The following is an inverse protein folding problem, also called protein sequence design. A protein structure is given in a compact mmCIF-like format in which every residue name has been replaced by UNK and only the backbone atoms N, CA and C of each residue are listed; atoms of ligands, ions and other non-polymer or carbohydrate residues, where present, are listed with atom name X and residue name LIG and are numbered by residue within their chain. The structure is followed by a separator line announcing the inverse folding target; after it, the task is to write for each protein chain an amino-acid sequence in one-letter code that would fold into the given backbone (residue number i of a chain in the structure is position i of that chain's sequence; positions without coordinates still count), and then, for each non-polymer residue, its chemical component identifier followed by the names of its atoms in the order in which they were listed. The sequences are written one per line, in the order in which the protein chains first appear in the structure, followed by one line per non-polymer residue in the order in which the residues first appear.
data_IF_927796442184
#
_entry.id   IF_927796442184
#
_cell.length_a   1.000
_cell.length_b   1.000
_cell.length_c   1.000
_cell.angle_alpha   90.00
_cell.angle_beta   90.00
_cell.angle_gamma   90.00
#
_symmetry.space_group_name_H-M   'P 1'
#
loop_
_entity.id
_entity.type
_entity.pdbx_description
1 polymer ?
#
# COMPACT_ATOMS: atom_id res chain seq x y z
N UNK A 1 9.70 13.13 -15.23
CA UNK A 1 10.95 13.10 -14.82
C UNK A 1 11.08 14.07 -13.63
N UNK A 2 10.92 15.34 -14.01
CA UNK A 2 10.96 16.54 -12.22
C UNK A 2 10.56 15.60 -11.42
N UNK A 3 9.01 14.54 -11.34
CA UNK A 3 8.47 13.76 -10.15
C UNK A 3 9.62 13.29 -9.78
N UNK A 4 10.61 12.41 -10.19
CA UNK A 4 11.39 11.43 -10.22
C UNK A 4 12.15 12.20 -9.38
N UNK A 5 12.86 12.84 -10.07
CA UNK A 5 14.25 14.34 -9.22
C UNK A 5 13.57 14.74 -8.17
N UNK A 6 12.18 15.39 -8.07
CA UNK A 6 11.86 15.80 -6.57
C UNK A 6 11.79 14.93 -5.47
N UNK A 7 11.08 14.04 -5.51
CA UNK A 7 10.93 12.85 -4.81
C UNK A 7 11.86 12.33 -4.63
N UNK A 8 13.27 11.93 -5.38
CA UNK A 8 14.86 11.24 -4.83
C UNK A 8 15.82 12.57 -3.77
N UNK A 9 15.58 13.81 -4.60
CA UNK A 9 16.59 14.90 -4.22
C UNK A 9 16.17 15.74 -3.55
N UNK A 10 14.91 15.92 -2.93
CA UNK A 10 14.61 17.23 -2.05
C UNK A 10 13.70 16.42 -0.48
N UNK A 11 13.85 15.61 -0.62
CA UNK A 11 13.76 14.59 0.75
C UNK A 11 15.37 14.41 1.70
N UNK A 12 15.04 14.93 2.83
CA UNK A 12 16.19 14.55 3.51
C UNK A 12 16.43 12.88 4.01
N UNK A 13 15.11 12.35 3.50
CA UNK A 13 15.29 11.67 3.93
C UNK A 13 15.11 10.09 2.86
N UNK A 14 15.31 8.67 2.74
CA UNK A 14 14.87 8.21 1.04
C UNK A 14 13.58 7.64 1.47
N UNK A 15 13.24 8.61 -0.02
CA UNK A 15 11.03 8.37 0.01
C UNK A 15 10.36 7.23 -0.87
N UNK A 16 11.69 7.61 -2.34
CA UNK A 16 11.57 6.57 -3.54
C UNK A 16 12.56 6.05 -3.82
N UNK A 17 12.66 4.74 -4.55
CA UNK A 17 13.25 4.43 -5.68
C UNK A 17 14.66 5.29 -5.92
N UNK A 18 15.91 4.76 -5.85
CA UNK A 18 16.77 5.94 -6.23
C UNK A 18 16.72 6.36 -7.93
N UNK A 19 16.97 7.16 -8.20
CA UNK A 19 17.11 7.58 -9.61
C UNK A 19 18.43 7.94 -9.72
N UNK A 20 19.50 7.49 -10.45
CA UNK A 20 20.51 7.48 -11.02
C UNK A 20 20.91 8.76 -12.38
N UNK A 21 20.01 8.71 -13.48
CA UNK A 21 19.99 9.53 -14.42
C UNK A 21 18.99 8.70 -15.21
N UNK A 22 19.14 9.37 -17.19
CA UNK A 22 18.53 9.02 -17.77
C UNK A 22 19.82 8.70 -18.87
N UNK A 23 19.36 7.47 -19.86
CA UNK A 23 20.57 7.08 -20.86
C UNK A 23 19.15 7.09 -22.17
N UNK A 24 19.80 7.11 -23.04
CA UNK A 24 19.51 6.57 -24.21
C UNK A 24 20.09 5.22 -25.06
N UNK A 25 18.75 4.47 -25.29
CA UNK A 25 19.16 2.78 -26.42
C UNK A 25 20.19 3.37 -27.77
N UNK A 26 20.92 2.96 -28.01
CA UNK A 26 21.59 2.98 -29.28
C UNK A 26 20.92 2.86 -30.33
N UNK A 27 20.27 1.78 -30.23
CA UNK A 27 19.72 1.47 -31.72
C UNK A 27 18.38 1.97 -31.84
N UNK A 28 17.28 1.93 -30.53
CA UNK A 28 15.81 2.57 -30.64
C UNK A 28 16.01 4.03 -30.49
N UNK A 29 16.86 4.48 -30.14
CA UNK A 29 16.91 6.39 -29.83
C UNK A 29 16.03 6.29 -28.61
N UNK A 30 15.43 5.35 -27.68
CA UNK A 30 14.43 5.30 -27.02
C UNK A 30 15.13 5.88 -25.19
N UNK A 31 14.71 6.91 -24.74
CA UNK A 31 14.76 7.62 -23.55
C UNK A 31 14.58 6.20 -22.54
N UNK A 32 15.71 6.38 -21.32
CA UNK A 32 15.66 4.87 -20.24
C UNK A 32 16.05 5.83 -19.42
N UNK A 33 15.19 5.18 -17.89
CA UNK A 33 15.43 5.88 -16.91
C UNK A 33 16.41 4.24 -15.92
N UNK A 34 17.15 4.94 -15.30
CA UNK A 34 18.35 4.37 -14.66
C UNK A 34 17.83 4.30 -13.34
N UNK A 35 17.79 3.21 -12.75
CA UNK A 35 16.97 3.20 -11.07
C UNK A 35 17.82 2.49 -10.04
N UNK A 36 17.85 2.25 -9.00
CA UNK A 36 18.50 1.24 -8.27
C UNK A 36 17.45 -0.55 -8.45
N UNK A 37 18.55 -1.34 -8.44
CA UNK A 37 18.05 -2.76 -8.93
C UNK A 37 17.44 -3.34 -7.53
N UNK A 38 16.06 -3.17 -7.21
CA UNK A 38 15.15 -4.13 -6.36
C UNK A 38 15.55 -5.70 -6.92
N UNK A 39 16.64 -6.26 -6.40
CA UNK A 39 16.73 -7.99 -6.18
C UNK A 39 15.62 -8.16 -5.88
N UNK A 40 14.57 -8.35 -4.93
CA UNK A 40 13.49 -9.25 -4.43
C UNK A 40 12.50 -8.65 -5.33
N UNK A 41 11.80 -7.82 -5.95
CA UNK A 41 11.08 -7.48 -7.30
C UNK A 41 10.12 -6.61 -5.87
N UNK A 42 8.96 -6.88 -6.43
CA UNK A 42 8.00 -5.88 -6.03
C UNK A 42 6.99 -6.36 -4.35
N UNK A 43 6.42 -5.79 -3.73
CA UNK A 43 5.77 -6.48 -2.90
C UNK A 43 4.82 -7.88 -2.97
N UNK A 44 3.65 -6.96 -4.10
CA UNK A 44 2.93 -8.36 -3.91
C UNK A 44 3.48 -9.62 -4.14
N UNK A 45 4.16 -10.05 -5.20
CA UNK A 45 4.91 -10.81 -5.69
C UNK A 45 5.72 -11.54 -4.22
N UNK A 46 6.22 -10.31 -3.40
CA UNK A 46 7.06 -11.18 -2.10
C UNK A 46 5.77 -11.88 -1.01
N UNK A 47 5.18 -10.90 -1.25
CA UNK A 47 3.87 -11.34 -0.04
C UNK A 47 2.98 -12.90 -0.66
N UNK A 48 2.95 -13.05 -1.78
CA UNK A 48 2.29 -14.62 -2.48
C UNK A 48 3.39 -15.28 -2.19
N UNK A 49 4.66 -15.45 -1.96
CA UNK A 49 6.07 -16.02 -1.72
C UNK A 49 6.09 -16.67 0.11
N UNK A 50 6.04 -15.02 0.65
CA UNK A 50 6.81 -15.13 2.08
C UNK A 50 5.95 -14.74 3.25
N UNK A 51 4.61 -14.91 2.58
CA UNK A 51 3.60 -13.83 4.01
C UNK A 51 3.45 -14.74 5.02
N UNK A 52 3.33 -16.07 5.29
CA UNK A 52 3.94 -16.92 6.38
C UNK A 52 4.98 -16.77 7.27
N UNK A 53 5.76 -15.87 6.53
CA UNK A 53 7.53 -15.60 6.99
C UNK A 53 7.20 -14.09 7.79
N UNK A 54 6.31 -13.41 7.36
CA UNK A 54 5.93 -12.13 7.66
C UNK A 54 5.51 -11.87 9.28
N UNK A 55 6.00 -11.66 10.21
CA UNK A 55 5.14 -11.26 11.83
C UNK A 55 4.76 -10.18 12.08
N UNK A 56 4.41 -10.04 13.07
CA UNK A 56 3.79 -8.50 13.24
C UNK A 56 4.12 -7.49 13.66
N UNK A 57 5.88 -8.04 14.01
CA UNK A 57 6.84 -6.84 13.95
C UNK A 57 7.23 -6.34 12.92
N UNK A 58 6.94 -6.87 11.74
CA UNK A 58 7.58 -6.44 10.52
C UNK A 58 6.09 -6.04 9.65
N UNK A 59 5.02 -6.54 9.87
CA UNK A 59 3.80 -5.67 9.34
C UNK A 59 3.70 -4.81 9.78
N UNK A 60 3.72 -4.10 11.65
CA UNK A 60 3.93 -2.74 11.61
C UNK A 60 5.06 -1.78 11.14
N UNK A 61 6.13 -2.63 11.17
CA UNK A 61 7.31 -1.72 10.46
C UNK A 61 6.88 -1.05 9.07
N UNK A 62 6.54 -2.06 8.13
CA UNK A 62 5.92 -2.11 6.66
C UNK A 62 5.56 -0.54 7.31
N UNK A 63 4.13 -1.40 7.08
CA UNK A 63 2.77 0.06 7.30
C UNK A 63 3.41 1.60 7.89
N UNK A 64 4.22 1.57 9.13
CA UNK A 64 4.94 2.68 9.76
C UNK A 64 6.06 3.42 8.11
N UNK A 65 6.92 2.84 7.62
CA UNK A 65 8.04 3.01 6.68
C UNK A 65 7.18 3.27 5.35
N UNK A 66 6.15 2.83 4.83
CA UNK A 66 5.52 3.35 3.83
C UNK A 66 4.55 4.42 4.16
N UNK A 67 3.88 4.62 5.28
CA UNK A 67 3.36 5.73 5.56
C UNK A 67 4.18 6.98 5.72
N UNK A 68 5.10 6.87 6.15
CA UNK A 68 6.29 8.00 6.25
C UNK A 68 7.34 8.27 5.07
N UNK A 69 6.99 7.51 4.53
CA UNK A 69 7.49 7.70 2.56
C UNK A 69 6.26 8.57 1.91
N UNK A 70 5.34 8.09 2.09
CA UNK A 70 4.18 9.15 1.30
C UNK A 70 4.19 10.32 2.35
N UNK A 71 4.04 10.21 3.12
CA UNK A 71 4.09 11.40 3.78
C UNK A 71 5.04 12.44 3.30
N UNK A 72 6.07 12.01 3.30
CA UNK A 72 7.32 13.11 2.56
C UNK A 72 7.01 12.95 1.14
N UNK A 73 6.33 12.32 0.48
CA UNK A 73 6.31 12.19 -1.46
C UNK A 73 4.90 13.40 -1.04
N UNK A 74 3.97 13.40 -0.63
CA UNK A 74 3.17 14.72 -0.13
C UNK A 74 3.57 15.62 0.19
N UNK A 75 4.43 15.70 1.59
CA UNK A 75 5.30 16.88 1.66
C UNK A 75 5.34 18.11 0.43
N UNK A 76 5.95 17.12 -0.45
CA UNK A 76 6.31 17.40 -1.93
C UNK A 76 5.47 17.97 -2.79
N UNK A 77 4.45 18.14 -2.39
CA UNK A 77 2.83 18.48 -3.38
C UNK A 77 2.51 17.06 -4.23
N UNK A 78 3.08 15.74 -4.58
CA UNK A 78 3.08 14.74 -5.79
C UNK A 78 2.36 14.19 -4.87
N UNK A 79 1.12 13.69 -6.02
CA UNK A 79 0.23 12.77 -5.46
C UNK A 79 0.54 11.62 -7.01
N UNK A 80 0.79 10.25 -6.12
CA UNK A 80 1.06 9.14 -6.74
C UNK A 80 -0.06 9.09 -8.08
N UNK A 81 -1.20 8.43 -7.50
CA UNK A 81 -2.05 8.22 -8.73
C UNK A 81 -2.12 6.60 -8.74
N UNK A 82 -1.29 5.87 -8.93
CA UNK A 82 -0.67 4.63 -9.08
C UNK A 82 -0.24 3.92 -7.98
N UNK A 83 -0.55 4.20 -6.71
CA UNK A 83 0.00 3.12 -5.39
C UNK A 83 -0.54 1.66 -5.00
N UNK A 84 0.08 0.99 -5.29
CA UNK A 84 0.21 -0.56 -5.22
C UNK A 84 0.97 -1.13 -5.02
N UNK A 85 0.82 -3.06 -4.33
CA UNK A 85 1.94 -3.54 -4.24
C UNK A 85 2.92 -3.80 -5.02
N UNK A 86 2.77 -3.41 -6.65
CA UNK A 86 3.38 -3.60 -7.85
C UNK A 86 4.17 -2.91 -7.39
N UNK A 87 4.22 -1.44 -7.57
CA UNK A 87 5.00 -0.54 -7.25
C UNK A 87 5.71 -0.14 -6.00
N UNK A 88 5.60 -0.96 -4.77
CA UNK A 88 6.00 -0.85 -3.88
C UNK A 88 7.14 -1.97 -4.15
N UNK A 89 8.98 -1.65 -4.21
CA UNK A 89 9.71 -2.49 -4.45
C UNK A 89 10.83 -2.06 -3.34
N UNK A 90 11.87 -3.85 -3.12
CA UNK A 90 12.45 -3.90 -2.16
C UNK A 90 13.74 -5.07 -2.76
N UNK A 91 15.13 -4.63 -2.23
CA UNK A 91 16.74 -5.71 -2.52
C UNK A 91 16.22 -6.79 -1.42
N UNK A 92 15.63 -6.95 -0.15
CA UNK A 92 15.81 -7.53 0.83
C UNK A 92 14.54 -7.71 1.69
N UNK A 93 13.38 -6.30 1.20
CA UNK A 93 11.85 -6.42 2.20
C UNK A 93 12.32 -6.04 3.44
N UNK A 94 13.71 -5.86 3.96
CA UNK A 94 14.10 -4.63 5.30
C UNK A 94 13.47 -3.65 4.93
N UNK A 95 13.87 -2.82 3.85
CA UNK A 95 13.40 -1.48 3.57
C UNK A 95 12.59 -1.42 2.05
N UNK A 96 11.58 -0.70 2.05
CA UNK A 96 10.32 -0.60 0.91
C UNK A 96 11.04 0.45 0.16
N UNK A 97 10.62 0.67 -1.27
CA UNK A 97 10.77 1.90 -2.02
C UNK A 97 9.74 2.18 -2.70
N UNK A 98 9.01 3.12 -3.10
CA UNK A 98 8.09 3.33 -3.55
C UNK A 98 8.55 4.07 -4.94
N UNK A 99 8.10 3.27 -6.05
CA UNK A 99 8.38 3.08 -7.23
C UNK A 99 6.98 4.08 -8.36
N UNK A 100 7.76 3.80 -9.98
CA UNK A 100 6.90 4.06 -10.99
C UNK A 100 5.64 5.55 -10.56
N UNK A 101 6.92 6.65 -10.69
CA UNK A 101 6.07 7.63 -10.64
C UNK A 101 5.84 8.47 -12.42
N UNK A 102 5.49 7.61 -13.32
CA UNK A 102 4.80 7.38 -14.48
C UNK A 102 3.92 8.29 -14.47
N UNK A 103 2.61 7.88 -13.77
CA UNK A 103 1.34 8.67 -13.45
C UNK A 103 0.59 9.79 -12.33
N UNK A 104 2.66 10.19 -11.66
CA UNK A 104 2.03 11.11 -10.64
C UNK A 104 1.71 12.32 -11.33
N UNK A 105 1.30 13.28 -10.40
CA UNK A 105 1.23 14.33 -10.71
C UNK A 105 1.64 15.35 -9.61
N UNK A 106 1.78 16.62 -9.88
CA UNK A 106 2.16 17.84 -8.87
C UNK A 106 0.62 18.77 -9.01
N UNK A 107 0.10 18.61 -7.49
CA UNK A 107 -1.03 19.60 -7.38
C UNK A 107 -1.08 20.86 -7.51
N UNK A 108 0.26 21.61 -7.60
CA UNK A 108 -0.11 22.94 -8.31
C UNK A 108 0.09 23.23 -9.34
N UNK A 109 0.14 21.79 -10.67
CA UNK A 109 0.35 22.11 -11.93
C UNK A 109 -0.89 22.99 -12.38
N UNK A 110 -0.55 23.71 -13.47
CA UNK A 110 -1.02 24.89 -13.99
C UNK A 110 -2.77 24.56 -14.31
N UNK A 111 -3.44 25.49 -12.87
CA UNK A 111 -4.78 25.26 -13.24
C UNK A 111 -6.01 25.95 -14.71
N UNK A 112 -4.93 25.89 -15.98
CA UNK A 112 -5.86 26.31 -17.16
C UNK A 112 -5.55 25.40 -18.44
N UNK A 113 -4.96 23.89 -17.58
CA UNK A 113 -5.28 22.98 -18.43
C UNK A 113 -5.81 21.75 -17.86
N UNK A 114 -7.53 21.49 -18.25
CA UNK A 114 -8.09 20.35 -17.26
C UNK A 114 -7.78 19.51 -18.63
N UNK A 115 -6.79 18.30 -18.25
CA UNK A 115 -6.38 17.22 -18.86
C UNK A 115 -7.87 16.22 -18.26
N UNK A 116 -8.44 15.78 -19.56
CA UNK A 116 -9.49 14.99 -19.59
C UNK A 116 -9.34 13.95 -18.06
N UNK A 117 -10.46 13.68 -17.56
CA UNK A 117 -10.41 13.25 -16.18
C UNK A 117 -10.44 12.01 -16.62
N UNK A 118 -8.90 11.20 -17.22
CA UNK A 118 -8.98 9.74 -17.19
C UNK A 118 -8.33 9.09 -15.88
N UNK A 119 -9.00 7.27 -15.78
CA UNK A 119 -8.75 6.75 -14.51
C UNK A 119 -7.70 6.07 -14.93
N UNK A 120 -6.98 5.86 -14.10
CA UNK A 120 -5.79 5.48 -14.59
C UNK A 120 -5.22 4.43 -13.30
N UNK A 121 -4.45 3.70 -13.54
CA UNK A 121 -3.60 2.77 -12.04
C UNK A 121 -4.72 1.27 -11.76
N UNK A 122 -4.52 1.05 -10.91
CA UNK A 122 -4.95 -0.46 -10.62
C UNK A 122 -6.55 -0.66 -9.84
N UNK A 123 -7.11 -0.86 -10.02
CA UNK A 123 -8.52 -0.74 -9.83
C UNK A 123 -9.43 -0.95 -8.76
N UNK A 124 -8.74 -2.03 -7.91
CA UNK A 124 -9.18 -1.99 -6.49
C UNK A 124 -8.56 -1.61 -5.57
N UNK A 125 -7.11 -0.52 -5.79
CA UNK A 125 -6.62 0.56 -5.09
C UNK A 125 -7.18 1.93 -5.82
N UNK A 126 -8.04 1.82 -6.78
CA UNK A 126 -8.52 2.84 -7.54
C UNK A 126 -9.45 3.57 -5.85
N UNK A 127 -9.26 4.67 -5.82
CA UNK A 127 -10.57 5.62 -5.08
C UNK A 127 -11.72 6.05 -5.29
N UNK A 128 -12.91 5.42 -4.93
CA UNK A 128 -14.25 5.26 -5.27
C UNK A 128 -15.08 7.04 -5.61
N UNK A 129 -13.88 7.93 -4.91
CA UNK A 129 -14.56 9.05 -6.10
C UNK A 129 -13.55 9.54 -7.21
N UNK A 130 -12.95 8.83 -7.49
CA UNK A 130 -12.14 9.34 -8.49
C UNK A 130 -12.57 8.02 -9.90
N UNK A 131 -13.09 6.90 -9.22
CA UNK A 131 -13.58 5.80 -10.28
C UNK A 131 -14.93 6.38 -10.33
N UNK A 132 -15.81 6.90 -9.99
CA UNK A 132 -16.80 8.05 -10.07
C UNK A 132 -17.03 8.60 -10.93
N UNK A 133 -15.49 9.11 -11.27
CA UNK A 133 -15.33 10.73 -12.03
C UNK A 133 -15.65 11.84 -11.46
N UNK A 134 -16.42 11.85 -10.59
CA UNK A 134 -16.51 12.95 -9.55
C UNK A 134 -15.49 13.70 -8.92
N UNK A 135 -14.14 13.18 -8.76
CA UNK A 135 -13.26 14.11 -8.52
C UNK A 135 -12.07 13.69 -9.10
N UNK A 136 -10.54 14.33 -8.80
CA UNK A 136 -9.38 14.31 -9.76
C UNK A 136 -8.45 13.33 -8.51
N UNK A 137 -7.32 12.69 -8.53
CA UNK A 137 -6.82 11.94 -7.86
C UNK A 137 -6.30 13.10 -6.91
N UNK A 138 -6.10 13.02 -5.69
CA UNK A 138 -6.00 13.82 -4.09
C UNK A 138 -5.01 12.79 -3.44
N UNK A 139 -4.06 13.60 -2.67
CA UNK A 139 -3.57 13.23 -1.70
C UNK A 139 -4.75 12.21 -0.66
N UNK A 140 -5.72 11.68 -0.41
CA UNK A 140 -6.84 11.15 0.25
C UNK A 140 -6.83 9.92 -0.93
N UNK A 141 -6.51 10.20 -1.97
CA UNK A 141 -7.14 8.65 -3.14
C UNK A 141 -5.77 7.66 -2.63
N UNK A 142 -4.39 8.45 -2.68
CA UNK A 142 -3.36 7.44 -2.18
C UNK A 142 -3.64 6.86 -0.82
N UNK A 143 -4.07 7.81 0.27
CA UNK A 143 -4.80 7.56 1.34
C UNK A 143 -5.84 5.96 1.17
N UNK A 144 -6.54 6.25 0.54
CA UNK A 144 -7.25 5.26 0.13
C UNK A 144 -6.56 3.54 -0.27
N UNK A 145 -5.59 4.05 -1.30
CA UNK A 145 -4.84 2.83 -1.76
C UNK A 145 -3.79 2.43 -0.93
N UNK A 146 -3.32 3.34 0.15
CA UNK A 146 -2.75 2.70 1.22
C UNK A 146 -4.01 2.07 2.20
N UNK A 147 -4.79 1.93 2.56
CA UNK A 147 -5.82 0.98 3.14
C UNK A 147 -5.91 -0.11 2.84
N UNK A 148 -6.02 -0.18 1.61
CA UNK A 148 -6.21 -1.85 -0.01
C UNK A 148 -4.53 -2.29 0.32
N UNK A 149 -3.97 -1.69 0.27
CA UNK A 149 -2.66 -2.25 0.46
C UNK A 149 -2.02 -2.71 2.14
N UNK A 150 -2.68 -1.83 3.07
CA UNK A 150 -2.64 -2.53 4.42
C UNK A 150 -3.39 -3.30 4.78
N UNK A 151 -4.50 -3.72 4.03
CA UNK A 151 -5.55 -4.80 4.11
C UNK A 151 -4.60 -6.34 3.26
N UNK A 152 -3.83 -5.94 1.92
CA UNK A 152 -3.30 -6.91 1.59
C UNK A 152 -2.24 -7.77 2.35
N UNK A 153 -1.26 -6.61 3.07
CA UNK A 153 -0.29 -6.75 4.13
C UNK A 153 -0.47 -7.90 5.70
N UNK A 154 -1.86 -7.66 5.72
CA UNK A 154 -1.96 -8.03 6.84
C UNK A 154 -2.96 -9.58 6.54
N UNK A 155 -3.72 -9.23 5.69
CA UNK A 155 -4.47 -11.03 4.99
C UNK A 155 -3.63 -12.11 4.33
N UNK A 156 -2.49 -11.32 3.51
CA UNK A 156 -1.75 -12.08 2.58
C UNK A 156 -2.45 -12.40 1.01
N UNK A 157 -3.87 -11.81 1.20
CA UNK A 157 -4.94 -12.16 0.00
C UNK A 157 -5.12 -10.60 -0.60
N UNK A 158 -4.91 -10.72 -2.06
CA UNK A 158 -5.05 -9.37 -2.83
C UNK A 158 -6.88 -8.48 -2.73
N UNK A 159 -6.99 -7.83 -2.57
CA UNK A 159 -8.30 -7.32 -2.86
C UNK A 159 -9.03 -8.04 -4.09
N UNK A 160 -10.44 -8.93 -4.02
CA UNK A 160 -11.26 -9.09 -5.03
C UNK A 160 -11.05 -9.95 -5.53
N UNK A 161 -10.14 -11.42 -4.76
CA UNK A 161 -9.69 -12.04 -6.03
C UNK A 161 -10.34 -13.03 -6.91
N UNK A 162 -11.19 -13.60 -6.53
CA UNK A 162 -12.49 -14.02 -7.62
C UNK A 162 -13.23 -13.01 -8.03
N UNK A 163 -13.56 -11.71 -8.53
CA UNK A 163 -14.01 -11.20 -8.75
C UNK A 163 -13.36 -10.86 -10.50
N UNK A 164 -13.86 -10.36 -11.99
CA UNK A 164 -13.43 -9.43 -12.79
C UNK A 164 -13.14 -8.08 -12.37
N UNK A 165 -12.04 -7.52 -12.73
CA UNK A 165 -11.77 -6.44 -12.31
C UNK A 165 -12.28 -5.27 -13.62
N UNK A 166 -13.78 -5.13 -13.71
CA UNK A 166 -14.18 -4.33 -14.56
C UNK A 166 -15.18 -3.43 -13.80
N UNK A 167 -16.27 -2.68 -15.17
CA UNK A 167 -16.63 -1.86 -15.09
C UNK A 167 -18.08 -2.17 -13.46
N UNK A 168 -18.05 -3.36 -13.67
CA UNK A 168 -19.38 -3.76 -12.41
C UNK A 168 -18.59 -3.40 -11.08
N UNK A 169 -16.89 -4.20 -11.33
CA UNK A 169 -16.51 -3.75 -9.83
C UNK A 169 -16.27 -2.33 -8.99
N UNK A 170 -16.46 -1.92 -10.65
CA UNK A 170 -16.02 -0.05 -9.79
C UNK A 170 -16.97 0.25 -9.65
N UNK A 171 -17.68 0.11 -9.88
CA UNK A 171 -19.65 0.36 -9.49
C UNK A 171 -20.26 -0.02 -7.77
N UNK A 172 -19.41 -1.74 -8.17
CA UNK A 172 -19.48 -1.87 -6.39
C UNK A 172 -18.29 -1.24 -5.35
N UNK A 173 -17.21 -0.78 -5.93
CA UNK A 173 -16.59 -0.10 -4.84
C UNK A 173 -17.18 1.02 -4.44
N UNK A 174 -17.91 1.81 -5.82
CA UNK A 174 -18.66 3.68 -5.60
C UNK A 174 -19.53 3.22 -4.47
N UNK A 175 -20.40 1.91 -4.55
CA UNK A 175 -21.24 1.81 -3.98
C UNK A 175 -21.02 1.02 -2.35
N UNK A 176 -19.92 1.28 -2.11
CA UNK A 176 -19.44 0.86 -0.49
C UNK A 176 -18.92 -0.68 -0.61
N UNK A 177 -18.89 -1.15 -1.32
CA UNK A 177 -18.28 -2.47 -1.52
C UNK A 177 -16.84 -2.43 -1.27
N UNK A 178 -15.99 -2.89 0.11
CA UNK A 178 -14.91 -3.43 0.60
C UNK A 178 -14.50 -4.62 0.85
N UNK A 179 -12.97 -4.83 0.70
CA UNK A 179 -12.58 -6.55 1.58
C UNK A 179 -12.93 -6.72 2.58
N UNK A 180 -13.32 -8.14 2.61
CA UNK A 180 -13.72 -8.68 4.26
C UNK A 180 -12.32 -8.15 5.38
N UNK A 181 -11.83 -7.56 5.96
CA UNK A 181 -11.17 -7.83 7.14
C UNK A 181 -11.56 -9.13 7.89
N UNK A 182 -10.32 -10.33 8.11
CA UNK A 182 -10.66 -11.79 9.10
C UNK A 182 -11.12 -10.91 10.93
N UNK A 183 -11.84 -11.44 11.54
CA UNK A 183 -12.13 -10.94 12.47
C UNK A 183 -10.85 -11.08 13.84
N UNK A 184 -10.31 -11.94 13.54
CA UNK A 184 -8.89 -12.43 14.15
C UNK A 184 -7.80 -10.75 14.02
N UNK A 185 -8.11 -10.28 13.12
CA UNK A 185 -6.93 -9.03 12.77
C UNK A 185 -7.28 -8.22 14.30
N UNK A 186 -5.75 -7.77 14.64
CA UNK A 186 -5.88 -6.49 15.70
C UNK A 186 -7.14 -5.57 15.04
N UNK A 187 -7.69 -4.94 16.09
CA UNK A 187 -9.20 -4.02 16.32
C UNK A 187 -8.32 -2.52 15.86
N UNK A 188 -7.26 -1.98 16.26
CA UNK A 188 -6.52 -1.22 16.31
C UNK A 188 -6.34 -0.98 14.45
N UNK A 189 -5.52 -1.84 14.10
CA UNK A 189 -5.09 -1.87 12.24
C UNK A 189 -5.84 -2.19 11.82
N UNK A 190 -7.36 -2.75 12.16
CA UNK A 190 -8.83 -2.43 11.09
C UNK A 190 -9.38 -0.64 11.25
N UNK A 191 -9.19 -0.61 12.41
CA UNK A 191 -9.57 0.79 12.69
C UNK A 191 -8.56 2.06 11.62
N UNK A 192 -7.08 1.63 11.90
CA UNK A 192 -6.32 2.08 10.46
C UNK A 192 -6.64 2.12 9.20
N UNK A 193 -6.92 0.55 8.71
CA UNK A 193 -7.46 -0.17 7.86
C UNK A 193 -8.77 0.73 6.90
N UNK A 194 -9.74 0.56 8.16
CA UNK A 194 -11.31 1.03 7.72
C UNK A 194 -11.60 3.14 7.56
N UNK A 195 -10.65 3.67 8.26
CA UNK A 195 -9.92 5.46 7.87
C UNK A 195 -9.78 5.37 6.74
N UNK A 196 -8.66 4.59 6.51
CA UNK A 196 -7.81 4.93 4.93
C UNK A 196 -8.56 4.62 3.71
N UNK A 197 -10.07 3.76 3.80
CA UNK A 197 -11.14 3.43 2.88
C UNK A 197 -12.09 4.19 3.20
N UNK A 198 -12.33 5.07 3.94
CA UNK A 198 -13.92 5.65 4.03
C UNK A 198 -14.13 6.53 3.09
N UNK A 199 -15.35 6.24 2.61
CA UNK A 199 -16.31 6.61 1.42
C UNK A 199 -15.98 8.59 1.38
N UNK A 200 -16.60 8.89 2.94
CA UNK A 200 -16.16 10.37 3.15
C UNK A 200 -14.31 10.72 3.00
N UNK A 201 -14.25 11.08 1.88
CA UNK A 201 -12.47 11.87 1.67
C UNK A 201 -12.11 12.27 2.86
N UNK A 202 -12.99 12.95 3.40
CA UNK A 202 -12.49 14.51 4.61
C UNK A 202 -12.56 13.50 5.76
N UNK A 203 -12.45 12.12 5.90
CA UNK A 203 -12.66 11.38 7.16
C UNK A 203 -11.65 10.29 6.85
N UNK A 204 -11.11 10.34 5.67
CA UNK A 204 -9.34 9.56 5.61
C UNK A 204 -8.47 10.27 6.25
N UNK A 205 -7.75 9.80 7.11
CA UNK A 205 -6.07 10.56 8.10
C UNK A 205 -5.29 10.70 7.03
N UNK A 206 -4.27 11.74 7.36
CA UNK A 206 -3.09 12.12 6.43
C UNK A 206 -2.08 10.96 6.34
N UNK A 207 -1.09 10.98 5.70
CA UNK A 207 -0.20 10.30 6.24
C UNK A 207 0.97 10.59 7.39
N UNK A 208 0.86 11.87 7.62
CA UNK A 208 1.42 12.46 8.90
C UNK A 208 0.79 11.50 10.03
N UNK A 209 -0.68 11.74 10.03
CA UNK A 209 -1.27 10.80 11.52
C UNK A 209 -1.47 9.51 11.32
N UNK A 210 -0.77 8.96 10.45
CA UNK A 210 -0.95 7.25 9.70
C UNK A 210 0.44 6.76 10.59
N UNK A 211 1.81 7.54 10.29
CA UNK A 211 2.92 7.62 10.37
C UNK A 211 3.07 7.41 12.02
N UNK A 212 2.69 9.03 12.24
CA UNK A 212 2.69 9.16 14.13
C UNK A 212 1.87 7.74 14.78
N UNK A 213 0.78 7.44 14.18
CA UNK A 213 -0.25 6.24 15.13
C UNK A 213 0.88 4.95 14.37
N UNK A 214 1.01 4.55 13.41
CA UNK A 214 1.80 2.65 13.15
C UNK A 214 2.94 3.42 13.91
N UNK A 215 3.81 4.14 14.11
CA UNK A 215 4.81 4.41 14.87
C UNK A 215 4.64 3.99 16.45
N UNK A 216 3.61 4.51 16.72
CA UNK A 216 3.00 4.21 18.19
C UNK A 216 3.16 2.52 18.33
N UNK A 217 2.38 2.38 17.56
CA UNK A 217 1.95 0.65 17.59
C UNK A 217 3.18 -0.07 17.63
N UNK A 218 4.20 0.29 16.01
CA UNK A 218 5.02 -0.66 16.29
C UNK A 218 6.47 -0.27 17.32
N UNK A 219 6.53 0.75 17.81
CA UNK A 219 7.41 1.28 19.08
C UNK A 219 6.85 0.36 20.07
N UNK A 220 5.72 0.04 20.50
CA UNK A 220 4.78 -0.16 21.48
C UNK A 220 5.45 -2.06 21.35
N UNK A 221 4.67 -2.66 20.38
CA UNK A 221 5.54 -4.17 20.39
C UNK A 221 6.73 -4.44 20.01
N UNK A 222 7.48 -3.48 19.74
CA UNK A 222 8.99 -3.85 19.76
C UNK A 222 9.76 -3.84 21.06
N UNK A 223 9.16 -2.86 21.55
CA UNK A 223 9.48 -2.75 23.28
C UNK A 223 9.17 -3.73 23.78
N UNK A 224 7.82 -4.36 23.97
CA UNK A 224 7.60 -5.75 24.37
C UNK A 224 8.15 -6.81 23.77
N UNK A 225 8.61 -7.03 22.82
CA UNK A 225 9.45 -8.43 22.21
C UNK A 225 10.52 -7.82 22.81
N UNK A 226 11.33 -6.71 22.96
CA UNK A 226 12.49 -6.62 23.18
C UNK A 226 12.89 -7.02 25.08
N UNK A 227 12.04 -5.86 25.70
CA UNK A 227 12.18 -5.85 27.17
C UNK A 227 11.14 -6.76 27.88
N UNK A 228 10.00 -6.67 27.22
CA UNK A 228 9.17 -7.55 28.06
C UNK A 228 8.29 -6.22 28.57
N UNK A 229 8.62 -4.88 28.33
CA UNK A 229 7.72 -3.70 28.52
C UNK A 229 6.45 -3.13 28.13
N UNK A 230 5.31 -2.85 27.87
CA UNK A 230 4.32 -2.81 27.68
C UNK A 230 3.39 -3.95 27.40
N UNK A 231 3.37 -5.43 28.14
CA UNK A 231 2.78 -6.27 28.11
C UNK A 231 1.37 -6.25 28.11
N UNK A 232 0.69 -5.09 28.83
CA UNK A 232 -0.58 -4.63 28.75
C UNK A 232 -0.74 -3.63 27.88
N UNK A 233 -0.40 -3.30 26.23
CA UNK A 233 -0.55 -2.68 25.84
C UNK A 233 -1.57 -2.50 24.97
N UNK A 234 -2.83 -2.20 24.59
CA UNK A 234 -3.94 -2.74 23.84
C UNK A 234 -3.34 -3.56 22.24
N UNK A 235 -2.15 -2.97 21.63
CA UNK A 235 -2.14 -3.58 20.19
C UNK A 235 -0.79 -5.15 20.91
N UNK A 236 -0.30 -4.55 21.52
CA UNK A 236 0.45 -5.95 22.23
C UNK A 236 -0.62 -7.03 22.54
N UNK A 237 -1.63 -7.02 23.17
CA UNK A 237 -3.15 -7.76 23.56
C UNK A 237 -3.23 -8.21 21.98
N UNK A 238 -3.75 -7.16 21.78
CA UNK A 238 -5.01 -7.66 20.80
C UNK A 238 -3.72 -8.22 19.46
N UNK A 239 -2.32 -8.51 19.20
CA UNK A 239 -1.55 -8.95 18.23
C UNK A 239 -1.33 -10.62 18.88
N UNK A 240 -1.61 -10.55 20.40
CA UNK A 240 -1.19 -12.18 20.84
C UNK A 240 -2.16 -12.97 20.68
N UNK A 241 -3.65 -12.17 20.80
CA UNK A 241 -4.63 -12.90 20.61
C UNK A 241 -4.77 -13.36 18.89
N UNK A 242 -4.48 -12.34 17.99
CA UNK A 242 -4.19 -12.50 16.50
C UNK A 242 -3.60 -14.07 16.10
N UNK A 243 -2.18 -14.11 16.54
CA UNK A 243 -1.22 -15.14 16.35
C UNK A 243 -1.50 -16.07 17.22
N UNK A 244 -2.27 -16.13 18.28
CA UNK A 244 -2.98 -17.30 18.92
C UNK A 244 -3.73 -17.90 18.62
N UNK A 245 -4.52 -17.20 17.58
CA UNK A 245 -5.77 -17.77 16.47
C UNK A 245 -5.09 -18.09 15.41
N UNK A 246 -4.32 -17.70 14.53
CA UNK A 246 -3.42 -18.43 13.55
C UNK A 246 -2.90 -19.71 13.96
N UNK A 247 -1.83 -19.69 14.81
CA UNK A 247 -1.20 -21.20 15.39
C UNK A 247 -2.26 -22.20 15.33
N UNK A 248 -3.51 -22.14 16.28
CA UNK A 248 -4.55 -22.91 16.60
C UNK A 248 -5.64 -23.42 15.08
N UNK A 249 -5.31 -22.22 13.81
CA UNK A 249 -5.85 -22.77 12.35
C UNK A 249 -5.01 -23.85 12.10
N UNK A 250 -3.66 -23.90 11.92
CA UNK A 250 -2.96 -24.48 11.54
C UNK A 250 -2.80 -26.05 11.92
N UNK A 251 -2.96 -26.19 12.91
CA UNK A 251 -2.73 -27.44 13.96
C UNK A 251 -4.38 -28.09 13.83
N UNK A 252 -5.42 -27.44 13.05
CA UNK A 252 -6.53 -27.94 12.35
C UNK A 252 -6.54 -28.84 10.88
N UNK A 253 -6.19 -29.39 10.21
CA UNK A 253 -5.86 -29.87 8.79
C UNK A 253 -7.18 -29.40 8.37
N UNK A 254 -7.44 -28.83 7.76
CA UNK A 254 -8.50 -27.99 7.47
C UNK A 254 -8.33 -27.47 5.69
N UNK A 255 -8.71 -27.43 4.59
CA UNK A 255 -9.31 -27.46 3.40
C UNK A 255 -9.13 -25.73 3.31
N UNK A 256 -8.48 -24.93 3.84
CA UNK A 256 -8.46 -23.62 4.13
C UNK A 256 -7.99 -22.92 3.04
N UNK A 257 -8.36 -22.06 2.40
CA UNK A 257 -7.72 -20.87 1.06
C UNK A 257 -6.57 -20.28 1.84
N UNK A 258 -5.38 -20.55 1.88
CA UNK A 258 -4.52 -20.00 2.14
C UNK A 258 -3.52 -18.92 1.27
N UNK A 259 -3.13 -17.73 1.87
CA UNK A 259 -2.35 -17.18 0.87
C UNK A 259 -1.53 -17.69 -0.34
N UNK A 260 -1.07 -18.69 -0.35
CA UNK A 260 -0.11 -19.70 -1.46
C UNK A 260 -0.95 -19.81 -2.39
N UNK A 261 -2.12 -20.40 -2.03
CA UNK A 261 -3.37 -21.22 -2.91
C UNK A 261 -4.09 -20.81 -3.23
N UNK A 262 -4.55 -19.37 -3.03
CA UNK A 262 -5.87 -18.81 -3.36
C UNK A 262 -6.15 -18.85 -5.46
N UNK A 263 -7.58 -18.96 -5.43
CA UNK A 263 -7.47 -18.70 -7.20
C UNK A 263 -7.66 -17.80 -7.38
N UNK A 264 -7.74 -16.81 -8.84
CA UNK A 264 -7.63 -15.37 -9.06
C UNK A 264 -8.94 -15.93 -10.26
N UNK A 265 -9.68 -14.93 -10.13
CA UNK A 265 -10.72 -15.10 -11.59
C UNK A 265 -9.36 -14.30 -13.14
N UNK A 266 -9.87 -15.18 -14.20
CA UNK A 266 -8.90 -14.79 -14.95
C UNK A 266 -8.90 -13.13 -15.15
N UNK A 267 -9.77 -12.49 -15.47
CA UNK A 267 -9.91 -11.10 -15.09
C UNK A 267 -9.62 -10.39 -13.66
N UNK A 268 -9.11 -10.87 -13.15
CA UNK A 268 -8.54 -9.95 -12.26
C UNK A 268 -7.22 -9.74 -12.40
N UNK A 269 -6.96 -8.42 -12.46
CA UNK A 269 -5.95 -7.52 -13.25
C UNK A 269 -5.13 -6.87 -12.10
N UNK A 270 -4.12 -7.26 -11.99
CA UNK A 270 -3.45 -6.30 -10.94
C UNK A 270 -2.38 -5.64 -10.92
N UNK A 271 -2.30 -5.32 -12.37
CA UNK A 271 -0.87 -4.56 -12.97
C UNK A 271 -1.68 -3.48 -13.57
N UNK A 272 -0.83 -2.42 -13.95
CA UNK A 272 -1.03 -1.38 -14.38
C UNK A 272 -1.11 -1.58 -16.17
#
# INVERSE_FOLDING_TARGET
MEIHFKSYACSDDVTSIRFYGITQDPETHSYMMVLDYAKDGNLREYLKINFNNINWKQKLYNLNDLSFRMMNIHELDIVHQDFHPGNILSSDFKVMNISDFGLSKLIRANPNNPEKKNIFGVLPYIAPEVLSGDEEYTKAADVYSFGIIAYEMITGFPPYPDIPHDNDLAMKICNGLRPKIPFHTPKLITRVIMRCWDARVTYRPTFEELCAELWGYYSYYRDYLKYGKYKESEIGIQIKKAEEFSANQESTNTTITTPLNYQTHPQAIYTS
#
